data_IF_877265086681
#
_entry.id   IF_877265086681
#
_cell.length_a   1.000
_cell.length_b   1.000
_cell.length_c   1.000
_cell.angle_alpha   90.00
_cell.angle_beta   90.00
_cell.angle_gamma   90.00
#
_symmetry.space_group_name_H-M   'P 1'
#
loop_
_entity.id
_entity.type
_entity.pdbx_description
1 polymer ?
#
# COMPACT_ATOMS: atom_id res chain seq x y z
N UNK A 1 -37.22 -65.27 38.20
CA UNK A 1 -37.41 -65.16 36.53
C UNK A 1 -36.71 -66.24 35.96
N UNK A 2 -36.75 -66.90 35.23
CA UNK A 2 -36.13 -68.23 34.28
C UNK A 2 -34.73 -67.05 33.73
N UNK A 3 -33.84 -68.34 33.93
CA UNK A 3 -32.09 -67.63 33.43
C UNK A 3 -32.31 -67.09 31.77
N UNK A 4 -33.39 -67.67 31.38
CA UNK A 4 -33.63 -67.26 29.96
C UNK A 4 -34.33 -66.18 29.59
N UNK A 5 -35.45 -65.66 30.34
CA UNK A 5 -35.98 -64.33 30.62
C UNK A 5 -34.76 -63.48 30.87
N UNK A 6 -34.14 -63.56 31.76
CA UNK A 6 -33.52 -62.53 32.24
C UNK A 6 -32.05 -62.18 31.14
N UNK A 7 -31.59 -63.27 30.16
CA UNK A 7 -30.80 -63.10 29.16
C UNK A 7 -31.37 -62.53 27.82
N UNK A 8 -32.65 -62.24 27.72
CA UNK A 8 -33.64 -61.89 26.72
C UNK A 8 -33.66 -60.45 27.42
N UNK A 9 -34.34 -60.31 28.66
CA UNK A 9 -33.82 -58.80 28.86
C UNK A 9 -32.81 -57.90 28.84
N UNK A 10 -31.45 -58.40 29.15
CA UNK A 10 -30.46 -58.36 29.00
C UNK A 10 -30.36 -57.59 27.30
N UNK A 11 -30.39 -58.88 26.60
CA UNK A 11 -30.29 -58.41 25.11
C UNK A 11 -30.92 -57.58 24.91
N UNK A 12 -32.47 -57.54 25.09
CA UNK A 12 -33.04 -56.29 24.69
C UNK A 12 -32.81 -55.18 25.06
N UNK A 13 -32.34 -54.88 26.28
CA UNK A 13 -31.66 -53.67 26.99
C UNK A 13 -30.69 -53.06 25.89
N UNK A 14 -29.27 -54.17 26.13
CA UNK A 14 -28.36 -53.61 25.14
C UNK A 14 -28.66 -53.16 23.53
N UNK A 15 -29.12 -54.27 22.82
CA UNK A 15 -30.02 -53.39 21.68
C UNK A 15 -30.59 -52.46 21.57
N UNK A 16 -31.31 -52.07 22.58
CA UNK A 16 -32.05 -50.86 22.41
C UNK A 16 -31.07 -49.70 23.00
N UNK A 17 -29.72 -49.70 23.49
CA UNK A 17 -29.30 -48.98 24.01
C UNK A 17 -28.64 -48.05 23.19
N UNK A 18 -28.21 -49.46 22.17
CA UNK A 18 -27.26 -49.18 20.86
C UNK A 18 -27.78 -48.39 19.85
N UNK A 19 -29.23 -48.72 19.77
CA UNK A 19 -30.08 -47.80 18.80
C UNK A 19 -30.40 -46.42 19.52
N UNK A 20 -30.33 -46.28 20.34
CA UNK A 20 -30.67 -44.37 21.56
C UNK A 20 -29.30 -44.40 20.95
N UNK A 21 -27.80 -44.82 21.08
CA UNK A 21 -27.00 -44.16 20.95
C UNK A 21 -26.58 -43.69 19.44
N UNK A 22 -27.14 -44.78 18.46
CA UNK A 22 -26.84 -44.46 17.04
C UNK A 22 -27.74 -43.49 16.74
N UNK A 23 -28.84 -43.27 17.45
CA UNK A 23 -29.83 -42.31 16.64
C UNK A 23 -29.44 -40.94 17.41
N UNK A 24 -28.97 -40.84 19.13
CA UNK A 24 -28.07 -39.87 19.28
C UNK A 24 -27.47 -38.99 18.25
N UNK A 25 -26.09 -39.99 17.93
CA UNK A 25 -24.88 -39.84 16.90
C UNK A 25 -25.81 -39.16 15.81
N UNK A 26 -26.59 -39.84 15.48
CA UNK A 26 -27.53 -39.15 14.19
C UNK A 26 -27.59 -37.69 14.21
N UNK A 27 -28.97 -37.65 15.04
CA UNK A 27 -29.34 -35.97 15.35
C UNK A 27 -28.25 -34.93 15.68
N UNK A 28 -27.25 -35.61 16.25
CA UNK A 28 -25.89 -34.77 16.49
C UNK A 28 -25.43 -34.29 15.56
N UNK A 29 -24.86 -35.30 14.47
CA UNK A 29 -24.16 -35.10 13.56
C UNK A 29 -24.87 -34.33 12.63
N UNK A 30 -25.75 -34.33 12.07
CA UNK A 30 -26.96 -33.37 11.52
C UNK A 30 -27.17 -31.75 11.96
N UNK A 31 -26.61 -31.87 13.16
CA UNK A 31 -26.79 -30.45 13.62
C UNK A 31 -25.45 -29.79 13.82
N UNK A 32 -24.28 -30.77 13.74
CA UNK A 32 -22.72 -30.09 13.64
C UNK A 32 -22.95 -29.92 12.15
N UNK A 33 -23.45 -30.82 11.18
CA UNK A 33 -22.70 -30.09 9.78
C UNK A 33 -23.68 -28.83 9.51
N UNK A 34 -24.87 -29.03 9.96
CA UNK A 34 -25.86 -27.51 9.68
C UNK A 34 -24.89 -26.35 10.28
N UNK A 35 -24.47 -26.19 11.39
CA UNK A 35 -23.94 -25.49 11.97
C UNK A 35 -22.43 -24.81 11.34
N UNK A 36 -21.59 -26.29 11.04
CA UNK A 36 -20.42 -25.69 9.63
C UNK A 36 -20.86 -25.16 8.44
N UNK A 37 -22.01 -25.73 7.76
CA UNK A 37 -22.68 -25.12 6.96
C UNK A 37 -22.85 -23.76 7.11
N UNK A 38 -23.37 -23.27 8.16
CA UNK A 38 -23.64 -21.73 8.66
C UNK A 38 -22.66 -20.82 8.72
N UNK A 39 -21.80 -21.32 9.08
CA UNK A 39 -20.45 -20.52 9.63
C UNK A 39 -19.52 -20.74 8.06
N UNK A 40 -19.38 -21.41 7.41
CA UNK A 40 -18.62 -21.63 6.26
C UNK A 40 -19.45 -20.89 5.11
N UNK A 41 -20.41 -21.04 5.34
CA UNK A 41 -21.61 -20.06 4.25
C UNK A 41 -21.26 -18.56 4.83
N UNK A 42 -21.64 -18.17 5.93
CA UNK A 42 -21.38 -16.62 6.19
C UNK A 42 -20.45 -16.20 6.36
N UNK A 43 -19.31 -16.87 6.27
CA UNK A 43 -17.73 -16.80 5.99
C UNK A 43 -17.61 -16.32 4.68
N UNK A 44 -18.04 -17.49 3.69
CA UNK A 44 -17.92 -16.77 1.89
C UNK A 44 -18.80 -16.20 1.76
N UNK A 45 -20.04 -15.41 1.86
CA UNK A 45 -20.71 -14.35 1.87
C UNK A 45 -20.55 -12.87 2.32
N UNK A 46 -19.46 -12.69 3.47
CA UNK A 46 -18.84 -11.95 4.01
C UNK A 46 -17.84 -11.34 2.92
N UNK A 47 -16.85 -12.56 1.97
CA UNK A 47 -15.66 -12.89 1.67
C UNK A 47 -16.08 -12.17 0.33
N UNK A 48 -17.01 -12.71 -0.56
CA UNK A 48 -17.84 -12.29 -1.44
C UNK A 48 -18.37 -10.76 -1.44
N UNK A 49 -18.66 -10.06 -0.28
CA UNK A 49 -19.21 -8.81 -0.64
C UNK A 49 -17.89 -7.38 0.07
N UNK A 50 -16.34 -8.25 0.25
CA UNK A 50 -15.53 -7.51 -0.02
C UNK A 50 -15.20 -7.38 -1.41
N UNK A 51 -15.21 -6.23 -2.03
CA UNK A 51 -14.52 -5.67 -3.19
C UNK A 51 -13.23 -6.61 -3.43
N UNK A 52 -12.99 -8.01 -4.34
CA UNK A 52 -12.37 -8.67 -4.57
C UNK A 52 -10.99 -7.64 -5.34
N UNK A 53 -10.47 -6.77 -4.93
CA UNK A 53 -9.32 -5.86 -5.63
C UNK A 53 -8.75 -6.60 -6.31
N UNK A 54 -8.73 -7.07 -7.30
CA UNK A 54 -7.71 -7.86 -8.43
C UNK A 54 -6.11 -6.89 -8.33
N UNK A 55 -5.10 -7.73 -7.17
CA UNK A 55 -3.90 -6.49 -7.24
C UNK A 55 -3.24 -6.94 -8.73
N UNK A 56 -4.45 -6.48 -9.92
CA UNK A 56 -3.40 -6.30 -10.85
C UNK A 56 -2.28 -5.30 -10.48
N UNK A 57 -0.99 -5.54 -11.65
CA UNK A 57 -0.07 -4.08 -10.94
C UNK A 57 -0.95 -3.15 -11.45
N UNK A 58 -0.95 -1.62 -10.68
CA UNK A 58 -1.36 -0.61 -11.16
C UNK A 58 -0.95 -0.60 -12.97
N UNK A 59 -1.88 -0.23 -13.42
CA UNK A 59 -1.24 -0.22 -14.87
C UNK A 59 -0.45 0.81 -14.89
N UNK A 60 0.67 0.58 -15.30
CA UNK A 60 2.10 1.56 -15.37
C UNK A 60 1.14 2.49 -16.86
N UNK A 61 0.57 3.77 -15.83
CA UNK A 61 0.50 5.11 -16.74
C UNK A 61 1.67 5.75 -16.72
N UNK A 62 2.22 4.42 -18.51
CA UNK A 62 3.65 5.35 -18.76
C UNK A 62 3.12 6.81 -18.85
N UNK A 63 3.88 7.73 -18.12
CA UNK A 63 3.88 9.22 -18.02
C UNK A 63 4.20 9.66 -19.37
N UNK A 64 3.59 10.12 -20.87
CA UNK A 64 4.64 10.37 -21.60
C UNK A 64 4.46 12.32 -21.49
N UNK A 65 5.57 12.42 -21.35
CA UNK A 65 6.12 13.60 -21.20
C UNK A 65 5.68 14.60 -22.72
N UNK A 66 5.52 13.89 -23.51
CA UNK A 66 5.34 14.60 -24.77
C UNK A 66 4.21 15.53 -24.46
N UNK A 67 3.24 15.13 -23.66
CA UNK A 67 1.99 15.95 -23.78
C UNK A 67 2.58 17.19 -22.75
N UNK A 68 3.17 17.46 -21.88
CA UNK A 68 3.13 18.43 -21.07
C UNK A 68 3.89 19.58 -21.93
N UNK A 69 2.54 20.59 -22.06
CA UNK A 69 2.47 21.98 -22.34
C UNK A 69 3.34 23.18 -22.14
N UNK A 70 2.53 23.10 -20.32
CA UNK A 70 3.03 24.03 -19.39
C UNK A 70 3.89 23.28 -18.23
N UNK A 71 4.38 24.20 -16.81
CA UNK A 71 4.74 23.91 -15.96
C UNK A 71 3.37 23.32 -14.76
N UNK A 72 1.80 23.91 -14.92
CA UNK A 72 0.56 23.59 -14.59
C UNK A 72 0.24 22.42 -14.80
N UNK A 73 1.03 22.04 -15.90
CA UNK A 73 0.20 20.21 -16.26
C UNK A 73 1.45 19.11 -15.75
N UNK A 74 2.70 19.66 -15.63
CA UNK A 74 3.48 19.03 -15.10
C UNK A 74 3.36 19.26 -13.51
N UNK A 75 2.73 20.11 -12.70
CA UNK A 75 2.25 20.18 -11.40
C UNK A 75 0.85 19.09 -11.17
N UNK A 76 0.53 19.03 -11.95
CA UNK A 76 -1.22 18.35 -12.52
C UNK A 76 -0.19 16.75 -12.17
N UNK A 77 0.72 16.61 -13.16
CA UNK A 77 1.72 15.13 -13.53
C UNK A 77 1.81 14.72 -11.86
N UNK A 78 2.55 15.52 -11.40
CA UNK A 78 3.29 15.39 -10.17
C UNK A 78 2.41 15.00 -8.61
N UNK A 79 0.86 15.88 -8.96
CA UNK A 79 0.04 15.29 -8.25
C UNK A 79 -0.60 13.76 -8.10
N UNK A 80 -0.45 13.41 -9.57
CA UNK A 80 -1.04 12.04 -9.69
C UNK A 80 -0.07 11.10 -9.32
N UNK A 81 1.15 11.70 -9.29
CA UNK A 81 2.16 10.58 -8.31
C UNK A 81 2.37 10.79 -7.03
N UNK A 82 2.03 11.71 -6.67
CA UNK A 82 2.12 11.76 -5.33
C UNK A 82 0.89 10.81 -4.54
N UNK A 83 0.05 10.48 -5.42
CA UNK A 83 -1.17 10.18 -4.80
C UNK A 83 -0.78 8.53 -5.20
N UNK A 84 0.09 8.36 -6.33
CA UNK A 84 -0.29 7.06 -6.74
C UNK A 84 0.97 6.36 -6.91
N UNK A 85 2.10 6.22 -7.96
CA UNK A 85 3.17 5.67 -7.85
C UNK A 85 3.75 5.81 -6.71
N UNK A 86 4.51 7.18 -6.16
CA UNK A 86 5.47 7.89 -5.33
C UNK A 86 4.45 7.48 -3.73
N UNK A 87 3.24 6.95 -3.32
CA UNK A 87 2.60 6.90 -2.79
C UNK A 87 3.42 7.67 -1.27
N UNK A 88 3.14 9.06 -1.80
CA UNK A 88 4.00 10.16 -0.27
C UNK A 88 2.82 10.17 0.14
N UNK A 89 1.67 10.26 0.02
CA UNK A 89 0.41 10.15 1.28
C UNK A 89 0.20 9.61 2.05
N UNK A 90 0.80 8.03 1.84
CA UNK A 90 0.51 7.55 2.98
C UNK A 90 1.62 7.70 3.91
N UNK A 91 2.63 8.63 3.99
CA UNK A 91 3.53 8.71 4.82
C UNK A 91 3.55 9.87 5.79
N UNK A 92 3.15 10.97 4.29
CA UNK A 92 3.30 12.59 4.96
C UNK A 92 1.70 13.16 4.70
N UNK A 93 1.63 14.10 5.51
CA UNK A 93 0.34 15.26 5.65
C UNK A 93 1.10 16.33 4.82
N UNK A 94 -0.64 16.78 3.84
CA UNK A 94 -0.46 17.92 3.64
C UNK A 94 -1.03 19.20 4.77
N UNK A 95 -0.82 19.46 5.75
CA UNK A 95 -0.86 20.14 6.52
C UNK A 95 -1.04 19.85 8.31
N UNK A 96 -1.08 20.05 9.33
CA UNK A 96 -0.92 19.94 10.58
C UNK A 96 -1.54 18.57 10.71
N UNK A 97 -0.93 17.09 10.97
CA UNK A 97 -1.59 15.88 12.10
C UNK A 97 -0.55 15.96 13.13
N UNK A 98 -1.92 15.32 14.13
CA UNK A 98 -1.60 15.30 15.58
C UNK A 98 -0.47 14.12 15.92
N UNK A 99 -0.50 13.37 14.78
CA UNK A 99 -0.03 11.84 14.75
C UNK A 99 1.21 11.95 13.77
N UNK A 100 1.47 12.94 13.46
CA UNK A 100 2.91 12.79 12.05
C UNK A 100 4.22 11.97 12.04
N UNK A 101 4.19 11.12 11.61
CA UNK A 101 5.22 9.54 11.64
C UNK A 101 6.45 10.40 10.65
N UNK A 102 6.11 11.39 9.87
CA UNK A 102 6.79 12.33 8.99
C UNK A 102 6.86 13.63 8.69
N UNK A 103 7.44 14.53 8.57
CA UNK A 103 7.43 16.17 8.88
C UNK A 103 6.11 16.18 7.56
N UNK A 104 5.35 17.42 8.12
CA UNK A 104 4.33 17.68 6.91
C UNK A 104 4.80 18.90 6.14
N UNK A 105 4.06 18.55 5.02
CA UNK A 105 4.69 19.16 3.59
C UNK A 105 4.39 20.27 3.02
N UNK A 106 3.58 20.36 3.90
CA UNK A 106 3.05 22.26 3.73
C UNK A 106 3.46 23.38 3.92
N UNK A 107 3.38 23.84 2.55
CA UNK A 107 4.33 24.92 2.07
C UNK A 107 5.83 24.67 1.93
N UNK A 108 6.25 23.63 1.58
CA UNK A 108 7.49 23.09 2.03
C UNK A 108 8.12 23.32 0.20
N UNK A 109 7.28 23.59 -0.51
CA UNK A 109 7.88 24.15 -2.22
C UNK A 109 8.21 25.13 -2.30
N UNK A 110 7.74 26.30 -1.31
CA UNK A 110 8.22 27.63 -0.99
C UNK A 110 9.61 27.82 0.02
N UNK A 111 9.70 26.89 0.94
CA UNK A 111 10.81 26.92 1.63
C UNK A 111 12.03 26.08 1.28
N UNK A 112 11.76 25.50 0.75
CA UNK A 112 13.28 24.49 0.72
C UNK A 112 13.55 24.98 -1.13
N UNK A 113 14.62 25.06 -1.98
CA UNK A 113 15.41 24.95 -3.23
C UNK A 113 14.83 23.64 -3.66
N UNK A 114 14.13 23.10 -5.30
CA UNK A 114 14.16 22.27 -5.90
C UNK A 114 15.11 20.97 -5.79
N UNK A 115 16.18 21.61 -6.12
CA UNK A 115 17.50 20.59 -5.63
C UNK A 115 17.55 20.00 -4.30
N UNK A 116 17.23 21.01 -3.53
CA UNK A 116 17.47 20.28 -2.10
C UNK A 116 16.19 18.79 -1.98
N UNK A 117 14.87 19.18 -2.12
CA UNK A 117 13.63 18.20 -2.74
C UNK A 117 14.06 17.09 -3.10
N UNK A 118 15.15 17.43 -4.52
CA UNK A 118 15.19 16.46 -5.12
C UNK A 118 15.99 15.34 -4.67
N UNK A 119 17.27 16.01 -3.77
CA UNK A 119 18.16 15.29 -3.04
C UNK A 119 17.22 14.72 -1.56
N UNK A 120 16.22 15.58 -1.31
CA UNK A 120 15.80 14.47 0.05
C UNK A 120 15.17 13.30 -0.91
N UNK A 121 14.51 13.34 -1.28
CA UNK A 121 14.25 12.10 -2.67
C UNK A 121 14.99 10.78 -2.72
N UNK A 122 16.29 11.47 -3.43
CA UNK A 122 16.72 10.46 -3.95
C UNK A 122 18.29 10.03 -2.57
N UNK A 123 18.17 10.70 -1.55
CA UNK A 123 19.36 10.67 -0.71
C UNK A 123 18.74 10.98 0.85
N UNK A 124 17.77 10.24 1.35
CA UNK A 124 16.61 11.22 2.46
C UNK A 124 17.20 10.74 3.59
N UNK A 125 18.69 10.24 3.63
CA UNK A 125 19.23 9.88 5.15
C UNK A 125 20.99 10.84 4.65
N UNK A 126 20.83 12.01 3.95
CA UNK A 126 21.75 12.90 3.54
C UNK A 126 21.36 14.14 4.56
N UNK A 127 20.34 13.45 5.32
CA UNK A 127 20.11 15.35 6.30
C UNK A 127 18.91 14.69 7.11
N UNK A 128 19.39 15.30 8.76
CA UNK A 128 18.83 14.37 9.55
C UNK A 128 17.35 15.47 9.65
N UNK A 129 16.00 15.03 9.45
CA UNK A 129 14.82 15.88 10.18
C UNK A 129 14.34 15.49 11.38
N UNK A 130 14.26 16.73 12.19
CA UNK A 130 13.99 16.86 13.38
C UNK A 130 12.30 17.35 13.57
N UNK A 131 11.69 16.63 14.66
CA UNK A 131 10.64 17.23 15.17
C UNK A 131 10.57 18.30 16.32
N UNK A 132 9.87 18.99 16.13
CA UNK A 132 9.85 20.31 16.71
C UNK A 132 8.55 20.38 17.40
N UNK A 133 7.75 19.39 16.96
CA UNK A 133 6.68 19.89 17.06
C UNK A 133 6.54 19.64 18.59
N UNK A 134 6.89 18.98 20.07
CA UNK A 134 7.01 18.63 20.84
C UNK A 134 7.95 19.15 22.14
N UNK A 135 7.28 19.68 23.25
CA UNK A 135 7.67 20.48 23.83
C UNK A 135 8.97 19.70 24.85
N UNK A 136 10.62 20.46 24.68
CA UNK A 136 11.96 19.99 24.92
C UNK A 136 12.70 19.73 23.56
N UNK A 137 13.74 19.23 23.62
CA UNK A 137 15.25 18.74 22.79
C UNK A 137 14.06 18.30 21.33
N UNK A 138 14.81 18.74 20.50
CA UNK A 138 13.67 18.10 19.39
C UNK A 138 14.18 16.61 19.08
N UNK A 139 12.97 15.63 18.86
CA UNK A 139 13.74 14.34 18.37
C UNK A 139 13.14 14.07 16.63
N UNK A 140 14.41 12.90 16.77
CA UNK A 140 14.12 12.77 14.92
C UNK A 140 12.60 11.95 14.43
N UNK A 141 12.24 11.97 13.97
CA UNK A 141 10.58 11.62 12.91
C UNK A 141 11.06 9.69 13.04
N UNK A 142 9.98 9.07 13.66
CA UNK A 142 9.74 8.06 13.82
C UNK A 142 9.97 6.64 12.41
N UNK A 143 9.53 6.96 11.28
CA UNK A 143 9.62 6.69 10.20
C UNK A 143 11.14 7.15 9.50
N UNK A 144 11.76 6.49 8.81
CA UNK A 144 12.34 6.50 7.82
C UNK A 144 12.10 6.68 6.36
N UNK A 145 12.55 7.31 5.54
CA UNK A 145 11.84 7.90 3.88
C UNK A 145 12.81 6.51 3.32
N UNK A 146 12.10 5.75 2.36
CA UNK A 146 13.16 5.23 1.43
C UNK A 146 13.77 5.63 0.45
N UNK A 147 14.63 5.19 -0.42
CA UNK A 147 15.24 5.76 -1.13
C UNK A 147 14.24 5.57 -2.66
N UNK A 148 13.55 6.67 -3.00
CA UNK A 148 11.92 6.91 -4.26
C UNK A 148 12.52 6.75 -5.59
N UNK A 149 13.73 6.84 -5.83
CA UNK A 149 14.20 6.46 -7.12
C UNK A 149 14.76 5.25 -7.22
N UNK A 150 14.59 4.08 -6.18
CA UNK A 150 15.06 2.45 -6.14
C UNK A 150 13.42 2.04 -6.00
N UNK A 151 13.64 0.52 -6.49
CA UNK A 151 12.91 -0.33 -6.35
C UNK A 151 12.20 -0.59 -4.93
N UNK A 152 11.11 -0.22 -3.81
CA UNK A 152 10.01 -0.74 -4.72
C UNK A 152 9.09 0.22 -5.48
N UNK A 153 9.38 1.31 -5.74
CA UNK A 153 8.92 3.25 -5.71
C UNK A 153 9.45 3.20 -7.20
N UNK A 154 10.72 3.36 -7.41
CA UNK A 154 11.23 3.51 -8.74
C UNK A 154 10.62 4.75 -9.38
N UNK A 155 10.83 5.85 -8.63
CA UNK A 155 10.43 6.83 -9.32
C UNK A 155 11.38 7.30 -10.51
N UNK A 156 11.14 7.93 -12.12
CA UNK A 156 12.13 8.13 -12.63
C UNK A 156 12.86 10.17 -12.39
N UNK A 157 13.70 10.02 -12.71
CA UNK A 157 13.99 11.83 -12.29
C UNK A 157 12.92 12.61 -12.97
N UNK A 158 12.06 12.72 -14.05
CA UNK A 158 11.17 13.61 -14.30
C UNK A 158 10.09 13.22 -13.66
N UNK A 159 9.95 12.34 -12.93
CA UNK A 159 8.71 12.00 -12.07
C UNK A 159 8.66 12.89 -10.56
N UNK A 160 9.93 12.58 -10.55
CA UNK A 160 10.50 13.25 -9.16
C UNK A 160 10.32 14.86 -9.47
N UNK A 161 10.61 15.46 -10.46
CA UNK A 161 10.66 16.90 -10.70
C UNK A 161 9.45 17.38 -11.49
N UNK A 162 8.42 16.51 -11.22
CA UNK A 162 6.97 16.44 -11.61
C UNK A 162 6.06 17.21 -10.54
N UNK A 163 6.67 15.62 -9.23
CA UNK A 163 6.35 15.97 -8.31
C UNK A 163 6.96 17.25 -6.98
N UNK A 164 8.29 17.37 -7.52
CA UNK A 164 8.88 18.71 -6.80
C UNK A 164 7.62 20.22 -7.37
N UNK A 165 7.24 20.58 -8.39
CA UNK A 165 6.18 21.42 -9.14
C UNK A 165 5.19 21.08 -8.54
N UNK A 166 4.43 19.97 -8.42
CA UNK A 166 3.45 20.15 -7.90
C UNK A 166 3.71 20.15 -6.19
N UNK A 167 4.64 20.05 -5.49
CA UNK A 167 5.18 20.88 -4.45
C UNK A 167 4.93 22.17 -4.28
N UNK A 168 5.92 23.25 -5.04
CA UNK A 168 5.70 24.47 -5.29
C UNK A 168 4.33 25.06 -5.98
N UNK A 169 3.27 24.42 -6.68
CA UNK A 169 2.25 24.89 -6.93
C UNK A 169 1.47 24.94 -5.34
N UNK A 170 1.33 23.64 -4.61
CA UNK A 170 0.41 23.91 -3.54
C UNK A 170 1.10 24.76 -2.50
N UNK A 171 2.47 25.49 -2.82
CA UNK A 171 2.82 26.48 -1.85
C UNK A 171 2.53 27.73 -2.17
N UNK A 172 2.27 27.75 -3.65
CA UNK A 172 1.78 29.03 -4.12
C UNK A 172 2.99 29.87 -4.63
N UNK A 173 3.93 29.17 -5.06
CA UNK A 173 4.94 29.61 -5.59
C UNK A 173 5.22 29.48 -7.46
N UNK A 174 6.01 30.22 -7.92
CA UNK A 174 6.21 29.62 -9.28
C UNK A 174 7.01 28.35 -9.71
N UNK A 175 5.94 27.31 -10.03
CA UNK A 175 6.90 26.55 -10.37
C UNK A 175 8.29 26.93 -11.10
N UNK A 176 9.50 26.46 -10.14
CA UNK A 176 10.78 27.17 -10.80
C UNK A 176 11.72 26.13 -11.91
N UNK A 177 11.07 24.78 -12.37
CA UNK A 177 11.10 23.38 -12.79
C UNK A 177 11.08 23.72 -14.40
N UNK A 178 11.83 23.86 -15.69
CA UNK A 178 11.62 24.11 -16.98
C UNK A 178 11.32 23.00 -17.18
N UNK A 179 10.38 22.90 -18.31
CA UNK A 179 10.03 21.86 -19.23
C UNK A 179 10.82 21.27 -20.03
N UNK A 180 11.56 21.97 -20.49
CA UNK A 180 12.86 21.66 -21.55
C UNK A 180 14.08 20.80 -20.66
N UNK A 181 14.48 21.34 -19.63
CA UNK A 181 15.29 20.28 -18.58
C UNK A 181 14.89 19.11 -18.23
N UNK A 182 13.69 18.50 -17.99
CA UNK A 182 12.93 17.66 -17.93
C UNK A 182 12.96 16.76 -18.94
N UNK A 183 12.17 17.36 -19.79
CA UNK A 183 12.42 16.37 -21.04
C UNK A 183 14.07 16.30 -21.58
N UNK A 184 14.92 16.98 -21.60
CA UNK A 184 16.65 16.64 -21.58
C UNK A 184 16.95 15.21 -20.83
N UNK A 185 16.59 15.46 -19.94
CA UNK A 185 16.87 14.48 -18.87
C UNK A 185 16.31 12.91 -18.98
N UNK A 186 14.89 12.95 -19.98
CA UNK A 186 14.61 11.77 -20.36
C UNK A 186 15.23 11.30 -21.19
N UNK A 187 15.91 11.75 -22.52
CA UNK A 187 16.79 11.71 -23.21
C UNK A 187 18.03 10.73 -22.92
N UNK A 188 18.29 11.53 -22.10
CA UNK A 188 19.90 11.31 -21.43
C UNK A 188 19.85 10.00 -20.71
N UNK A 189 18.72 9.25 -19.95
CA UNK A 189 18.03 8.47 -19.27
C UNK A 189 17.76 7.38 -19.76
N UNK A 190 17.03 7.56 -21.28
CA UNK A 190 17.04 5.78 -22.11
C UNK A 190 17.97 6.10 -22.80
N UNK A 191 19.32 6.96 -22.74
CA UNK A 191 20.61 6.24 -23.57
C UNK A 191 21.33 5.72 -22.17
N UNK A 192 21.41 6.03 -21.30
CA UNK A 192 21.96 5.90 -20.02
C UNK A 192 21.38 4.36 -20.12
N UNK A 193 19.83 3.62 -19.78
CA UNK A 193 19.39 2.41 -19.62
C UNK A 193 19.81 1.26 -21.05
N UNK A 194 20.03 2.15 -21.89
CA UNK A 194 20.18 1.61 -23.42
C UNK A 194 21.82 0.82 -23.48
N UNK A 195 22.46 1.49 -22.45
CA UNK A 195 23.77 1.28 -22.60
C UNK A 195 24.16 0.33 -21.52
N UNK A 196 23.67 0.54 -20.44
CA UNK A 196 24.02 -0.37 -18.92
C UNK A 196 23.00 -1.74 -19.76
N UNK A 197 22.21 -2.20 -20.67
CA UNK A 197 21.53 -3.14 -21.16
C UNK A 197 22.23 -3.72 -22.11
N UNK A 198 23.34 -3.00 -22.92
CA UNK A 198 23.90 -3.64 -23.50
C UNK A 198 25.59 -4.23 -23.18
N UNK A 199 25.88 -3.60 -22.08
CA UNK A 199 27.19 -4.17 -21.07
C UNK A 199 26.64 -5.33 -20.56
N UNK A 200 25.37 -5.33 -19.39
CA UNK A 200 25.00 -6.20 -18.89
C UNK A 200 24.57 -7.55 -19.34
N UNK A 201 25.31 -8.33 -20.78
CA UNK A 201 24.83 -9.33 -21.40
C UNK A 201 26.40 -10.89 -21.18
N UNK A 202 26.54 -11.45 -20.90
CA UNK A 202 27.01 -12.69 -20.41
C UNK A 202 26.58 -13.92 -21.66
#
# INVERSE_FOLDING_TARGET
MSEVALLQLIGLTVVGLGICILLFIKGKFLRVVGFVVIVLGTFTLIALGVPQMASLPPAIETFDIAEVKTPDDLAAIGQKIFFSKGQCALCHSIGPSESARCPDLKGIGAKLAPEFIYESLTDPQAYIYLDFRHEGLPKEYPARMPYIHKNPIALSQQEIYSVISFLQKMSGEPISVKIEDVMNIGKESEVEVASLAAEGAP
#
